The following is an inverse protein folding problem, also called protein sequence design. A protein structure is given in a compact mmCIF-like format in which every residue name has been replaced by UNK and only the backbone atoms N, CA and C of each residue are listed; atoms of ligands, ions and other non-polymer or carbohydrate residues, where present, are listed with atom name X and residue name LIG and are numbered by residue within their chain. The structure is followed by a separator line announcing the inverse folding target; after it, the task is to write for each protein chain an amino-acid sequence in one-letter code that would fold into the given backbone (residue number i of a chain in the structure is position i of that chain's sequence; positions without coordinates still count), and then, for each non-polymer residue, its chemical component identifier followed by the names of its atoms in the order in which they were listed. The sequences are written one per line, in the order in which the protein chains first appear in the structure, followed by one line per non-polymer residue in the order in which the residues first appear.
data_IF_176586212219
#
_entry.id   IF_176586212219
#
_cell.length_a   1.000
_cell.length_b   1.000
_cell.length_c   1.000
_cell.angle_alpha   90.00
_cell.angle_beta   90.00
_cell.angle_gamma   90.00
#
_symmetry.space_group_name_H-M   'P 1'
#
loop_
_entity.id
_entity.type
_entity.pdbx_description
1 polymer ?
#
# COMPACT_ATOMS: atom_id res chain seq x y z
N UNK A 1 43.74 23.48 -14.09
CA UNK A 1 43.34 22.04 -14.47
C UNK A 1 41.61 22.70 -14.94
N UNK A 2 41.34 22.58 -16.59
CA UNK A 2 40.07 22.92 -17.48
C UNK A 2 39.19 22.33 -17.31
N UNK A 3 38.75 22.69 -16.39
CA UNK A 3 36.95 21.76 -16.28
C UNK A 3 36.20 22.25 -17.61
N UNK A 4 36.18 21.22 -18.55
CA UNK A 4 35.50 20.76 -19.95
C UNK A 4 33.92 20.98 -19.14
N UNK A 5 33.29 21.96 -19.70
CA UNK A 5 31.93 22.06 -19.64
C UNK A 5 31.06 21.39 -20.57
N UNK A 6 29.83 20.85 -20.31
CA UNK A 6 28.99 19.79 -21.50
C UNK A 6 27.79 20.07 -21.68
N UNK A 7 26.92 20.68 -22.35
CA UNK A 7 25.58 20.91 -22.41
C UNK A 7 24.79 19.95 -22.00
N UNK A 8 24.25 19.61 -21.10
CA UNK A 8 23.05 18.42 -20.51
C UNK A 8 22.33 18.35 -21.37
N UNK A 9 22.01 17.01 -22.41
CA UNK A 9 20.70 16.97 -23.24
C UNK A 9 19.14 17.18 -22.88
N UNK A 10 18.97 16.92 -21.27
CA UNK A 10 17.81 17.13 -20.82
C UNK A 10 17.37 18.10 -20.53
N UNK A 11 17.98 19.35 -19.51
CA UNK A 11 17.58 19.87 -19.28
C UNK A 11 18.61 21.87 -19.64
N UNK A 12 19.36 20.96 -20.72
CA UNK A 12 19.57 22.34 -21.77
C UNK A 12 20.92 23.07 -21.13
N UNK A 13 21.38 23.09 -19.64
CA UNK A 13 22.65 24.21 -18.78
C UNK A 13 23.69 23.58 -19.30
N UNK A 14 24.72 24.37 -19.08
CA UNK A 14 26.22 23.73 -18.57
C UNK A 14 26.43 23.42 -17.80
N UNK A 15 27.22 22.13 -17.17
CA UNK A 15 27.46 21.49 -16.34
C UNK A 15 28.84 20.80 -16.61
N UNK A 16 29.50 20.66 -15.32
CA UNK A 16 30.70 19.68 -15.45
C UNK A 16 30.86 18.37 -16.40
N UNK A 17 31.73 18.18 -16.90
CA UNK A 17 31.42 16.69 -17.42
C UNK A 17 31.71 15.69 -16.56
N UNK A 18 30.60 14.42 -16.27
CA UNK A 18 30.64 13.67 -14.99
C UNK A 18 29.64 12.43 -15.73
N UNK A 19 29.41 11.40 -15.08
CA UNK A 19 28.45 10.25 -15.71
C UNK A 19 26.85 10.99 -15.26
N UNK A 20 26.32 11.87 -14.47
CA UNK A 20 25.03 12.68 -14.21
C UNK A 20 25.42 14.03 -14.25
N UNK A 21 24.38 14.75 -14.71
CA UNK A 21 23.84 16.33 -14.77
C UNK A 21 23.53 16.92 -13.12
N UNK A 22 24.64 17.54 -12.52
CA UNK A 22 24.31 18.10 -11.06
C UNK A 22 23.30 18.97 -10.95
N UNK A 23 22.64 19.12 -11.84
CA UNK A 23 21.45 20.52 -12.10
C UNK A 23 19.82 19.37 -11.83
N UNK A 24 19.77 18.33 -12.81
CA UNK A 24 18.67 17.63 -13.47
C UNK A 24 18.82 15.80 -12.59
N UNK A 25 19.82 15.94 -12.45
CA UNK A 25 19.91 14.53 -11.69
C UNK A 25 20.04 13.51 -12.63
N UNK A 26 20.27 13.88 -14.07
CA UNK A 26 19.91 12.70 -15.11
C UNK A 26 21.38 12.56 -16.17
N UNK A 27 21.51 10.55 -16.24
CA UNK A 27 22.83 10.64 -16.90
C UNK A 27 23.35 11.64 -18.09
N UNK A 28 24.56 11.72 -18.39
CA UNK A 28 25.13 12.68 -19.34
C UNK A 28 25.59 12.20 -20.67
N UNK A 29 25.59 10.89 -20.66
CA UNK A 29 26.08 9.73 -21.42
C UNK A 29 24.93 9.54 -22.24
N UNK A 30 24.71 9.62 -23.43
CA UNK A 30 24.05 8.96 -24.49
C UNK A 30 24.67 8.08 -24.81
N UNK A 31 24.50 6.64 -24.88
CA UNK A 31 24.72 5.57 -25.17
C UNK A 31 24.25 5.66 -26.82
N UNK A 32 25.29 5.57 -27.86
CA UNK A 32 25.09 5.32 -29.29
C UNK A 32 23.70 4.18 -29.47
N UNK A 33 23.18 4.65 -30.56
CA UNK A 33 21.83 4.26 -31.25
C UNK A 33 22.41 3.27 -32.02
N UNK A 34 22.23 1.68 -32.28
CA UNK A 34 22.99 1.29 -33.08
C UNK A 34 22.12 1.39 -34.67
N UNK A 35 22.83 1.08 -35.82
CA UNK A 35 22.57 1.45 -37.15
C UNK A 35 21.49 0.58 -37.55
N UNK A 36 20.50 0.64 -38.40
CA UNK A 36 19.58 0.19 -38.86
C UNK A 36 19.68 -0.95 -39.73
N UNK A 37 20.60 -1.62 -40.06
CA UNK A 37 21.14 -2.83 -40.69
C UNK A 37 21.37 -4.02 -39.91
N UNK A 38 21.40 -4.27 -38.86
CA UNK A 38 21.32 -5.56 -38.33
C UNK A 38 20.31 -6.34 -37.27
N UNK A 39 18.67 -5.81 -37.87
CA UNK A 39 17.93 -6.70 -37.61
C UNK A 39 17.43 -7.55 -37.81
N UNK A 40 17.74 -8.01 -39.49
CA UNK A 40 16.72 -9.03 -39.76
C UNK A 40 17.36 -10.43 -39.97
N UNK A 41 18.24 -10.88 -39.11
CA UNK A 41 18.80 -12.23 -39.27
C UNK A 41 18.55 -12.92 -37.48
N UNK A 42 17.82 -11.95 -36.42
CA UNK A 42 17.36 -12.70 -35.38
C UNK A 42 16.27 -12.85 -34.92
N UNK A 43 15.37 -12.86 -35.39
CA UNK A 43 14.28 -12.91 -35.57
C UNK A 43 13.14 -14.60 -35.76
N UNK A 44 13.55 -15.41 -35.99
CA UNK A 44 13.71 -17.04 -35.92
C UNK A 44 13.90 -17.93 -35.26
N UNK A 45 14.98 -17.28 -33.80
CA UNK A 45 15.23 -18.46 -32.92
C UNK A 45 15.16 -18.07 -31.35
N UNK A 46 13.70 -17.09 -31.17
CA UNK A 46 13.10 -16.92 -29.75
C UNK A 46 11.45 -17.31 -29.65
N UNK A 47 11.28 -18.42 -30.20
CA UNK A 47 9.99 -18.82 -29.80
C UNK A 47 9.55 -20.16 -29.14
N UNK A 48 10.65 -20.57 -28.54
CA UNK A 48 10.58 -21.65 -27.38
C UNK A 48 11.25 -21.26 -25.75
N UNK A 49 10.96 -19.63 -25.57
CA UNK A 49 11.32 -19.63 -23.90
C UNK A 49 9.65 -19.54 -23.48
N UNK A 50 9.57 -20.62 -22.50
CA UNK A 50 8.60 -20.54 -21.62
C UNK A 50 8.77 -18.96 -21.00
N UNK A 51 7.64 -18.25 -20.72
CA UNK A 51 7.52 -17.03 -20.34
C UNK A 51 6.94 -17.26 -18.93
N UNK A 52 8.38 -17.83 -17.76
CA UNK A 52 8.54 -17.57 -16.39
C UNK A 52 7.63 -16.05 -16.10
N UNK A 53 6.34 -16.40 -15.27
CA UNK A 53 5.75 -14.83 -14.96
C UNK A 53 6.65 -14.26 -14.40
N UNK A 54 6.99 -13.02 -14.61
CA UNK A 54 8.41 -11.95 -13.49
C UNK A 54 8.39 -12.05 -12.49
N UNK A 55 9.29 -13.04 -12.04
CA UNK A 55 10.04 -12.52 -10.25
C UNK A 55 9.63 -11.56 -9.99
N UNK A 56 7.91 -11.17 -9.29
CA UNK A 56 8.21 -10.25 -8.21
C UNK A 56 8.72 -9.96 -7.21
N UNK A 57 9.51 -9.13 -7.17
CA UNK A 57 10.36 -8.74 -6.14
C UNK A 57 10.36 -8.87 -5.09
N UNK A 58 10.64 -10.07 -4.14
CA UNK A 58 9.66 -10.14 -2.72
C UNK A 58 10.08 -9.28 -1.82
N UNK A 59 8.88 -8.05 -1.75
CA UNK A 59 8.83 -7.27 -1.30
C UNK A 59 8.59 -7.81 0.30
N UNK A 60 9.41 -7.70 1.24
CA UNK A 60 9.29 -7.78 2.65
C UNK A 60 7.82 -7.29 2.97
N UNK A 61 7.02 -8.48 2.77
CA UNK A 61 5.37 -7.52 3.38
C UNK A 61 5.86 -7.56 5.04
N UNK A 62 5.08 -6.76 5.38
CA UNK A 62 5.02 -6.56 7.09
C UNK A 62 4.53 -7.82 7.54
N UNK A 63 4.96 -7.89 8.83
CA UNK A 63 4.48 -8.92 9.32
C UNK A 63 3.38 -8.22 10.42
N UNK A 64 2.29 -9.38 10.30
CA UNK A 64 1.24 -9.20 11.28
C UNK A 64 1.08 -10.50 12.36
N UNK A 65 0.86 -9.89 13.56
CA UNK A 65 0.46 -11.51 13.91
C UNK A 65 -0.86 -12.26 14.13
N UNK A 66 -1.74 -11.29 13.23
CA UNK A 66 -2.57 -11.50 13.39
C UNK A 66 -3.20 -12.68 12.14
N UNK A 67 -3.50 -13.57 11.97
CA UNK A 67 -4.19 -14.56 11.01
C UNK A 67 -5.73 -14.34 10.66
N UNK A 68 -6.17 -13.91 9.45
CA UNK A 68 -7.56 -13.97 9.23
C UNK A 68 -8.12 -15.55 8.34
N UNK A 69 -9.45 -16.10 9.33
CA UNK A 69 -9.05 -17.08 8.52
C UNK A 69 -10.17 -17.10 6.91
N UNK A 70 -9.82 -17.94 6.09
CA UNK A 70 -10.57 -17.74 4.69
C UNK A 70 -10.26 -17.14 3.72
N UNK A 71 -9.10 -16.21 4.78
CA UNK A 71 -8.25 -14.89 3.85
C UNK A 71 -6.76 -15.34 3.05
N UNK A 72 -6.87 -14.97 1.77
CA UNK A 72 -5.53 -15.17 1.31
C UNK A 72 -4.58 -14.05 1.74
N UNK A 73 -2.83 -14.49 1.99
CA UNK A 73 -1.91 -13.69 3.19
C UNK A 73 -1.83 -12.50 2.38
N UNK A 74 -1.62 -12.44 0.50
CA UNK A 74 -1.22 -11.43 0.42
C UNK A 74 -2.37 -10.23 0.41
N UNK A 75 -3.73 -10.60 0.15
CA UNK A 75 -5.06 -9.62 0.54
C UNK A 75 -5.03 -9.13 2.05
N UNK A 76 -4.98 -10.32 3.12
CA UNK A 76 -4.58 -9.80 4.22
C UNK A 76 -3.63 -8.83 4.70
N UNK A 77 -2.28 -9.00 4.21
CA UNK A 77 -1.39 -7.80 4.62
C UNK A 77 -1.65 -6.79 3.43
N UNK A 78 -2.08 -6.61 2.58
CA UNK A 78 -2.47 -5.04 1.87
C UNK A 78 -3.78 -4.33 3.08
N UNK A 79 -4.82 -5.48 3.39
CA UNK A 79 -5.58 -4.85 4.13
C UNK A 79 -5.61 -4.28 5.30
N UNK A 80 -4.55 -5.43 6.10
CA UNK A 80 -4.34 -4.64 7.66
C UNK A 80 -3.09 -3.76 7.68
N UNK A 81 -2.08 -3.85 6.53
CA UNK A 81 -1.21 -2.82 6.52
C UNK A 81 -2.01 -1.38 6.12
N UNK A 82 -2.80 -1.39 5.54
CA UNK A 82 -3.65 0.28 5.15
C UNK A 82 -4.66 0.48 6.66
N UNK A 83 -5.22 -0.34 7.20
CA UNK A 83 -5.92 -0.51 8.41
C UNK A 83 -5.15 0.17 9.36
N UNK A 84 -3.42 -0.18 9.25
CA UNK A 84 -2.71 0.13 10.79
C UNK A 84 -2.18 1.25 10.13
N UNK A 85 -2.07 1.57 9.14
CA UNK A 85 -1.34 3.01 8.92
C UNK A 85 -2.19 4.12 9.48
N UNK A 86 -4.19 3.75 9.75
CA UNK A 86 -4.64 4.98 9.85
C UNK A 86 -4.51 4.86 11.94
N UNK A 87 -4.23 4.01 12.16
CA UNK A 87 -3.90 3.32 13.55
C UNK A 87 -2.57 3.97 13.86
N UNK A 88 -1.43 4.18 13.19
CA UNK A 88 -0.37 4.52 13.54
C UNK A 88 0.19 6.06 13.01
N UNK A 89 -1.02 6.74 12.17
CA UNK A 89 -1.03 8.32 12.21
C UNK A 89 -1.42 8.32 13.16
N UNK A 90 -2.59 8.35 13.80
CA UNK A 90 -3.21 8.45 15.40
C UNK A 90 -2.21 8.47 16.10
N UNK A 91 -1.47 7.22 16.44
CA UNK A 91 -0.61 6.95 17.25
C UNK A 91 0.90 7.92 17.52
N UNK A 92 1.19 8.44 15.77
CA UNK A 92 1.91 9.47 16.26
C UNK A 92 1.13 11.05 16.37
N UNK A 93 0.21 11.35 15.86
CA UNK A 93 -0.32 12.50 16.86
C UNK A 93 -0.39 12.39 17.85
N UNK A 94 -0.56 11.70 18.85
CA UNK A 94 -0.67 11.55 20.14
C UNK A 94 0.63 11.66 20.49
N UNK A 95 1.32 10.96 20.15
CA UNK A 95 2.76 11.34 20.73
C UNK A 95 3.66 12.99 20.25
N UNK A 96 3.15 13.18 18.81
CA UNK A 96 3.49 14.80 19.17
C UNK A 96 2.63 15.71 20.11
N UNK A 97 1.71 15.13 20.18
CA UNK A 97 1.00 16.66 21.09
C UNK A 97 1.70 16.29 22.96
N UNK A 98 1.59 15.20 22.90
CA UNK A 98 2.42 14.77 24.48
C UNK A 98 4.43 15.25 24.60
N UNK A 99 4.42 15.08 23.56
CA UNK A 99 6.01 15.86 22.96
C UNK A 99 5.77 17.53 23.51
N UNK A 100 5.05 18.16 22.86
CA UNK A 100 4.49 19.57 22.95
C UNK A 100 4.36 19.79 24.18
N UNK A 101 3.55 18.92 25.27
CA UNK A 101 3.23 19.07 26.16
C UNK A 101 4.21 18.72 27.20
N UNK A 102 4.99 18.15 27.23
CA UNK A 102 6.61 17.61 27.97
C UNK A 102 7.24 19.00 27.54
N UNK A 103 7.89 19.51 26.40
CA UNK A 103 7.98 20.37 26.27
C UNK A 103 7.73 21.80 27.02
N UNK A 104 6.30 22.13 27.33
CA UNK A 104 6.17 22.90 27.71
C UNK A 104 6.16 22.99 29.24
N UNK A 105 6.01 21.71 29.68
CA UNK A 105 6.22 21.67 31.10
C UNK A 105 7.74 21.94 31.56
N UNK A 106 8.31 21.69 30.77
CA UNK A 106 9.87 21.68 30.70
C UNK A 106 9.88 23.81 30.87
N UNK A 107 9.94 23.81 29.99
CA UNK A 107 9.75 25.91 30.09
C UNK A 107 9.00 26.19 31.27
N UNK A 108 7.60 25.38 31.95
CA UNK A 108 7.25 26.10 32.97
C UNK A 108 7.95 25.55 34.54
N UNK A 109 8.80 24.86 34.19
CA UNK A 109 9.53 24.20 35.42
C UNK A 109 8.22 23.97 36.52
N UNK A 110 7.25 22.97 36.08
CA UNK A 110 6.04 22.38 36.76
C UNK A 110 6.69 21.39 36.85
N UNK A 111 7.75 20.62 37.10
CA UNK A 111 7.99 19.04 37.18
C UNK A 111 10.21 19.26 37.19
N UNK A 112 10.33 17.73 37.70
CA UNK A 112 12.06 17.73 37.87
C UNK A 112 12.21 17.58 36.50
N UNK A 113 13.09 18.01 36.00
CA UNK A 113 13.62 18.63 34.91
C UNK A 113 14.12 16.83 34.38
N UNK A 114 14.82 16.14 35.15
CA UNK A 114 15.62 15.25 34.72
C UNK A 114 14.05 14.03 34.67
N UNK A 115 12.82 14.36 35.50
CA UNK A 115 11.91 12.98 34.46
C UNK A 115 11.34 13.47 33.83
N UNK A 116 11.16 15.29 33.16
CA UNK A 116 10.90 15.47 31.93
C UNK A 116 11.95 14.88 31.16
N UNK A 117 13.10 15.04 31.30
CA UNK A 117 14.15 14.08 30.31
C UNK A 117 14.13 13.12 29.93
N UNK A 118 14.22 12.34 30.95
CA UNK A 118 13.71 10.90 30.43
C UNK A 118 12.68 10.73 29.66
N UNK A 119 10.88 11.15 30.14
CA UNK A 119 10.26 11.10 29.30
C UNK A 119 10.20 11.75 27.82
N UNK A 120 11.26 12.62 27.60
CA UNK A 120 11.39 13.44 26.35
C UNK A 120 11.74 12.96 25.53
N UNK A 121 13.02 11.81 25.84
CA UNK A 121 14.02 10.69 25.48
C UNK A 121 12.64 9.30 24.91
N UNK A 122 12.30 8.94 25.86
CA UNK A 122 11.33 7.72 25.89
C UNK A 122 10.10 8.09 24.51
N UNK A 123 9.91 9.33 24.67
CA UNK A 123 8.89 9.73 23.25
C UNK A 123 9.37 10.32 22.30
N UNK A 124 10.84 10.03 22.49
CA UNK A 124 11.51 10.37 20.85
C UNK A 124 11.82 9.05 20.34
N UNK A 125 12.19 7.93 21.43
CA UNK A 125 12.78 6.38 21.01
C UNK A 125 11.15 6.45 20.22
N UNK A 126 10.00 6.40 20.81
CA UNK A 126 8.38 5.81 20.79
C UNK A 126 8.67 6.51 19.09
N UNK A 127 8.50 7.58 19.28
CA UNK A 127 8.29 8.63 17.82
C UNK A 127 8.81 7.73 16.54
N UNK A 128 10.27 7.52 16.57
CA UNK A 128 11.15 6.93 15.72
C UNK A 128 10.91 5.47 15.28
N UNK A 129 10.73 4.55 16.25
CA UNK A 129 9.97 3.45 16.07
C UNK A 129 8.88 3.20 15.23
N UNK A 130 8.01 4.27 15.84
CA UNK A 130 6.34 4.29 14.92
C UNK A 130 6.62 5.10 13.51
N UNK A 131 7.37 6.06 13.38
CA UNK A 131 7.56 6.43 11.91
C UNK A 131 8.66 5.56 11.31
N UNK A 132 9.15 4.62 11.78
CA UNK A 132 9.61 3.10 10.98
C UNK A 132 8.69 2.42 10.54
N UNK A 133 7.49 2.22 11.61
CA UNK A 133 6.53 0.73 11.13
C UNK A 133 5.81 1.64 9.99
N UNK A 134 5.49 3.09 10.28
CA UNK A 134 5.15 3.88 8.68
C UNK A 134 5.09 3.65 8.01
N UNK A 135 6.57 3.95 7.68
CA UNK A 135 6.97 4.20 5.97
C UNK A 135 7.19 2.14 5.81
N UNK A 136 7.58 1.50 6.67
CA UNK A 136 7.23 -0.19 6.29
C UNK A 136 5.68 -0.54 5.85
N UNK A 137 4.89 0.13 6.57
CA UNK A 137 3.43 0.17 6.24
C UNK A 137 2.79 0.40 4.72
N UNK A 138 3.56 1.97 4.59
CA UNK A 138 3.69 2.49 3.54
C UNK A 138 4.04 1.57 2.01
N UNK A 139 4.92 1.37 1.93
CA UNK A 139 5.76 0.60 1.41
C UNK A 139 4.65 -0.34 0.83
N UNK A 140 3.44 -0.69 0.97
CA UNK A 140 2.87 -1.89 0.81
C UNK A 140 1.51 -1.07 -0.23
N UNK A 141 1.86 -0.91 -1.25
CA UNK A 141 1.46 -0.43 -2.79
C UNK A 141 0.28 -1.06 -3.49
N UNK A 142 0.67 -2.43 -3.29
CA UNK A 142 -0.28 -3.64 -4.03
C UNK A 142 -1.66 -3.01 -4.19
N UNK A 143 -2.82 -3.00 -5.00
CA UNK A 143 -4.03 -2.86 -4.98
C UNK A 143 -4.28 -3.98 -4.49
N UNK A 144 -5.98 -4.56 -4.12
CA UNK A 144 -6.70 -6.16 -3.88
C UNK A 144 -7.21 -5.74 -4.96
N UNK A 145 -7.63 -7.36 -5.53
CA UNK A 145 -7.84 -7.73 -6.79
C UNK A 145 -9.13 -7.16 -6.78
N UNK A 146 -10.33 -6.58 -5.68
CA UNK A 146 -11.63 -6.50 -5.74
C UNK A 146 -11.33 -4.61 -6.42
N UNK A 147 -10.55 -4.12 -6.30
CA UNK A 147 -9.86 -2.38 -6.49
C UNK A 147 -9.64 -2.85 -8.37
N UNK A 148 -8.78 -3.27 -8.02
CA UNK A 148 -7.96 -3.97 -10.14
C UNK A 148 -8.74 -4.07 -10.43
N UNK A 149 -9.95 -4.84 -10.54
CA UNK A 149 -11.26 -5.29 -11.24
C UNK A 149 -12.06 -3.84 -11.54
N UNK A 150 -12.08 -3.30 -10.48
CA UNK A 150 -12.83 -2.20 -10.29
C UNK A 150 -12.46 -0.67 -10.75
N UNK A 151 -11.10 -0.66 -10.73
CA UNK A 151 -10.20 0.31 -11.66
C UNK A 151 -10.03 -0.10 -13.33
N UNK A 152 -10.37 -1.56 -13.66
CA UNK A 152 -9.88 -1.81 -14.95
C UNK A 152 -11.61 -1.67 -15.62
N UNK A 153 -12.43 -1.89 -14.70
CA UNK A 153 -13.59 -1.41 -15.48
C UNK A 153 -14.42 -0.47 -15.93
N UNK A 154 -13.55 0.56 -14.69
CA UNK A 154 -13.82 2.01 -15.21
C UNK A 154 -13.23 2.47 -16.24
N UNK A 155 -11.99 2.08 -16.32
CA UNK A 155 -11.18 2.31 -17.84
C UNK A 155 -11.96 1.94 -19.09
N UNK A 156 -12.65 0.50 -18.89
CA UNK A 156 -12.90 0.18 -20.08
C UNK A 156 -14.24 0.78 -20.28
N UNK A 157 -15.35 0.89 -19.86
CA UNK A 157 -16.17 2.19 -19.59
C UNK A 157 -16.36 3.13 -20.08
N UNK A 158 -14.53 3.91 -19.47
CA UNK A 158 -14.33 4.94 -20.11
C UNK A 158 -13.93 5.10 -21.58
N UNK A 159 -13.10 3.98 -22.05
CA UNK A 159 -12.85 3.90 -23.95
C UNK A 159 -13.99 4.10 -24.32
N UNK A 160 -15.04 3.21 -23.61
CA UNK A 160 -16.75 2.70 -24.55
C UNK A 160 -17.09 4.49 -25.08
N UNK A 161 -17.29 5.16 -23.74
CA UNK A 161 -17.97 6.37 -23.50
C UNK A 161 -17.08 7.29 -24.75
N UNK A 162 -15.18 7.49 -24.85
CA UNK A 162 -15.00 7.78 -25.60
C UNK A 162 -15.41 7.64 -27.23
N UNK A 163 -14.96 5.81 -27.50
CA UNK A 163 -15.46 4.97 -29.19
C UNK A 163 -16.59 5.73 -29.29
N UNK A 164 -17.40 5.96 -28.91
CA UNK A 164 -19.17 6.23 -29.10
C UNK A 164 -18.89 8.03 -29.12
N UNK A 165 -18.21 8.70 -28.30
CA UNK A 165 -18.08 10.28 -28.60
C UNK A 165 -17.38 10.46 -30.48
N UNK A 166 -16.41 9.60 -30.87
CA UNK A 166 -15.77 9.59 -32.44
C UNK A 166 -16.65 8.75 -33.07
N UNK A 167 -17.42 8.00 -32.80
CA UNK A 167 -18.31 7.25 -34.10
C UNK A 167 -18.85 7.81 -35.38
N UNK A 168 -18.92 9.40 -35.44
CA UNK A 168 -18.67 9.83 -36.65
C UNK A 168 -17.60 9.70 -37.58
N UNK A 169 -16.61 9.67 -36.62
CA UNK A 169 -15.47 10.01 -37.35
C UNK A 169 -14.70 8.48 -37.96
N UNK A 170 -15.05 7.56 -37.79
CA UNK A 170 -14.38 6.31 -37.70
C UNK A 170 -15.11 5.93 -38.79
N UNK A 171 -13.95 4.93 -39.29
CA UNK A 171 -15.03 4.11 -40.48
C UNK A 171 -15.96 2.81 -39.70
N UNK A 172 -17.01 2.22 -40.72
CA UNK A 172 -18.02 1.92 -39.61
C UNK A 172 -18.03 0.39 -38.96
N UNK A 173 -16.90 -0.66 -39.99
CA UNK A 173 -16.58 -1.53 -39.43
C UNK A 173 -15.10 -1.65 -38.64
N UNK A 174 -14.63 -0.26 -38.39
CA UNK A 174 -13.34 -0.08 -37.21
C UNK A 174 -14.27 -0.24 -35.90
N UNK A 175 -15.36 0.56 -35.98
CA UNK A 175 -15.59 0.99 -35.04
C UNK A 175 -16.70 -0.01 -34.20
N UNK A 176 -17.26 -0.97 -35.30
CA UNK A 176 -17.95 -2.40 -34.45
C UNK A 176 -17.14 -3.24 -34.27
N UNK A 177 -15.87 -3.51 -34.81
CA UNK A 177 -14.95 -4.26 -34.46
C UNK A 177 -14.55 -3.76 -32.78
N UNK A 178 -13.73 -2.40 -32.43
CA UNK A 178 -13.15 -1.94 -31.81
C UNK A 178 -14.60 -1.96 -30.26
N UNK A 179 -15.81 -1.23 -30.68
CA UNK A 179 -17.24 -1.87 -29.33
C UNK A 179 -16.69 -2.92 -29.26
N UNK A 180 -17.06 -4.02 -30.34
CA UNK A 180 -17.31 -5.54 -29.95
C UNK A 180 -16.23 -6.11 -28.96
N UNK A 181 -14.80 -5.59 -29.05
CA UNK A 181 -13.82 -5.99 -27.97
C UNK A 181 -14.01 -5.33 -26.67
N UNK A 182 -14.01 -3.94 -26.49
CA UNK A 182 -14.32 -3.46 -25.48
C UNK A 182 -15.91 -3.94 -24.56
N UNK A 183 -16.41 -4.36 -25.49
CA UNK A 183 -17.96 -5.05 -24.26
C UNK A 183 -17.92 -6.09 -24.09
N UNK A 184 -16.94 -6.86 -24.71
CA UNK A 184 -16.48 -8.41 -24.01
C UNK A 184 -15.52 -8.08 -22.97
N UNK A 185 -14.30 -7.22 -23.29
CA UNK A 185 -13.77 -6.98 -21.97
C UNK A 185 -14.67 -6.85 -20.81
N UNK A 186 -15.16 -5.67 -21.16
CA UNK A 186 -16.13 -5.13 -19.96
C UNK A 186 -17.16 -6.66 -19.37
N UNK A 187 -17.46 -7.36 -19.97
CA UNK A 187 -18.43 -8.43 -19.70
C UNK A 187 -17.55 -9.50 -19.19
N UNK A 188 -16.28 -9.92 -19.52
CA UNK A 188 -15.04 -10.38 -18.31
C UNK A 188 -15.09 -9.78 -17.38
N UNK A 189 -14.71 -9.05 -17.29
CA UNK A 189 -14.43 -8.25 -16.27
C UNK A 189 -15.48 -8.04 -15.22
N UNK A 190 -17.08 -7.71 -15.58
CA UNK A 190 -18.15 -8.11 -14.83
C UNK A 190 -18.30 -9.91 -14.06
N UNK A 191 -17.89 -10.66 -14.87
CA UNK A 191 -17.60 -11.95 -14.41
C UNK A 191 -16.94 -12.23 -13.39
N UNK A 192 -15.84 -11.49 -13.30
CA UNK A 192 -14.51 -11.90 -12.15
C UNK A 192 -14.83 -11.06 -11.14
N UNK A 193 -15.61 -9.44 -11.11
CA UNK A 193 -16.23 -8.91 -10.17
C UNK A 193 -17.07 -10.00 -9.27
N UNK A 194 -18.00 -10.39 -10.20
CA UNK A 194 -18.90 -10.80 -9.00
C UNK A 194 -18.27 -12.22 -8.66
N UNK A 195 -16.86 -12.83 -8.55
CA UNK A 195 -16.17 -13.90 -8.39
C UNK A 195 -15.44 -13.22 -6.98
N UNK A 196 -14.69 -11.92 -7.27
CA UNK A 196 -13.96 -11.59 -6.78
C UNK A 196 -15.01 -10.80 -5.33
N UNK A 197 -16.55 -10.50 -5.43
CA UNK A 197 -17.80 -9.77 -4.66
C UNK A 197 -17.65 -11.59 -3.14
N UNK A 198 -18.05 -12.57 -4.25
CA UNK A 198 -18.24 -13.80 -3.09
C UNK A 198 -17.07 -14.13 -2.48
N UNK A 199 -15.79 -14.14 -3.16
CA UNK A 199 -14.85 -13.95 -2.26
C UNK A 199 -14.35 -13.36 -1.24
N UNK A 200 -14.63 -11.78 -0.93
CA UNK A 200 -14.55 -10.75 -0.43
C UNK A 200 -15.97 -10.93 0.44
N UNK A 201 -16.89 -11.51 0.17
CA UNK A 201 -17.94 -11.38 1.78
C UNK A 201 -17.53 -12.99 1.72
N UNK A 202 -17.04 -13.98 1.71
CA UNK A 202 -15.68 -14.59 2.69
C UNK A 202 -15.20 -14.02 3.68
N UNK A 203 -14.42 -13.63 3.18
CA UNK A 203 -13.05 -12.49 4.11
C UNK A 203 -14.06 -12.03 5.03
N UNK A 204 -14.92 -10.84 5.05
CA UNK A 204 -15.68 -10.34 5.88
C UNK A 204 -16.33 -11.37 6.73
N UNK A 205 -16.54 -12.61 6.93
CA UNK A 205 -17.20 -13.54 7.45
C UNK A 205 -15.77 -14.24 8.81
N UNK A 206 -14.79 -13.94 7.59
CA UNK A 206 -13.54 -14.45 8.20
C UNK A 206 -12.82 -13.17 9.05
N UNK A 207 -13.12 -12.12 9.25
CA UNK A 207 -12.38 -11.06 9.86
C UNK A 207 -13.34 -11.17 11.29
N UNK A 208 -15.01 -11.33 10.99
CA UNK A 208 -15.58 -11.35 11.93
C UNK A 208 -15.51 -12.14 12.91
N UNK A 209 -15.09 -13.24 12.64
CA UNK A 209 -14.38 -14.24 13.31
C UNK A 209 -13.00 -13.89 14.09
N UNK A 210 -11.95 -13.64 13.56
CA UNK A 210 -11.13 -13.33 14.07
C UNK A 210 -11.03 -11.98 14.84
N UNK A 211 -12.33 -11.44 15.29
CA UNK A 211 -12.96 -10.19 16.01
C UNK A 211 -13.03 -11.08 17.42
N UNK A 212 -13.93 -12.00 17.25
CA UNK A 212 -14.89 -11.91 18.38
C UNK A 212 -13.36 -13.38 19.15
N UNK A 213 -12.67 -13.83 18.19
CA UNK A 213 -11.54 -14.50 19.03
C UNK A 213 -10.47 -13.32 19.86
N UNK A 214 -10.19 -12.27 19.35
CA UNK A 214 -9.59 -11.08 20.06
C UNK A 214 -10.25 -10.76 21.17
N UNK A 215 -11.51 -10.52 20.77
CA UNK A 215 -12.27 -9.74 22.04
C UNK A 215 -12.30 -11.28 23.43
N UNK A 216 -12.40 -12.56 23.19
CA UNK A 216 -11.86 -13.52 24.01
C UNK A 216 -10.83 -13.32 24.28
N UNK A 217 -9.85 -13.19 23.88
CA UNK A 217 -8.38 -13.54 24.41
C UNK A 217 -7.80 -11.48 25.30
N UNK A 218 -8.96 -10.58 24.99
CA UNK A 218 -9.24 -9.63 26.58
C UNK A 218 -9.62 -10.07 27.66
N UNK A 219 -10.71 -10.59 27.31
CA UNK A 219 -11.57 -11.10 28.69
C UNK A 219 -11.03 -12.00 29.04
N UNK A 220 -9.69 -13.44 28.36
CA UNK A 220 -8.95 -14.31 29.20
C UNK A 220 -7.80 -13.16 29.74
N UNK A 221 -7.21 -12.27 29.67
CA UNK A 221 -6.41 -10.93 30.18
C UNK A 221 -7.16 -10.66 30.83
N UNK A 222 -8.51 -9.84 31.01
CA UNK A 222 -8.86 -9.64 32.14
C UNK A 222 -8.99 -10.70 33.07
N UNK A 223 -9.79 -11.68 33.20
CA UNK A 223 -9.67 -13.10 33.74
C UNK A 223 -8.68 -13.35 34.64
N UNK A 224 -7.50 -12.83 34.05
CA UNK A 224 -5.87 -13.74 34.89
C UNK A 224 -5.81 -12.36 35.41
N UNK A 225 -5.47 -11.42 34.98
CA UNK A 225 -5.13 -10.12 36.19
C UNK A 225 -6.28 -10.05 37.41
N UNK A 226 -7.60 -10.44 37.00
CA UNK A 226 -8.38 -10.94 38.39
C UNK A 226 -8.34 -11.32 39.30
N UNK A 227 -7.71 -12.87 39.10
CA UNK A 227 -7.38 -14.25 39.66
C UNK A 227 -5.72 -13.75 40.23
N UNK A 228 -5.06 -12.79 39.59
CA UNK A 228 -3.94 -12.58 40.33
C UNK A 228 -2.73 -13.34 39.54
N UNK A 229 -3.08 -14.00 38.51
CA UNK A 229 -2.21 -14.55 37.70
C UNK A 229 -0.62 -13.74 36.88
N UNK A 230 -1.32 -12.59 36.68
CA UNK A 230 -0.14 -11.40 35.83
C UNK A 230 -0.46 -10.38 36.69
N UNK A 231 0.52 -9.58 36.66
CA UNK A 231 0.77 -8.26 37.33
C UNK A 231 -0.03 -7.32 36.60
N UNK A 232 -0.08 -6.31 37.00
CA UNK A 232 -0.63 -5.10 36.16
C UNK A 232 0.60 -4.47 34.90
N UNK A 233 1.49 -4.98 35.17
CA UNK A 233 2.12 -4.30 33.95
C UNK A 233 2.17 -5.10 32.72
N UNK A 234 2.02 -6.36 33.02
CA UNK A 234 1.40 -7.41 32.06
C UNK A 234 0.32 -7.99 31.58
N UNK A 235 -0.60 -7.02 32.21
CA UNK A 235 -2.05 -7.04 31.78
C UNK A 235 -2.50 -5.80 30.89
N UNK A 236 -1.68 -4.55 31.51
CA UNK A 236 -1.71 -3.38 30.66
C UNK A 236 -1.40 -3.23 29.16
N UNK A 237 0.24 -3.96 28.86
CA UNK A 237 0.70 -3.92 27.82
C UNK A 237 -0.10 -5.01 26.74
N UNK A 238 -0.65 -6.15 27.88
CA UNK A 238 -1.30 -7.42 26.49
C UNK A 238 -2.79 -6.74 26.19
N UNK A 239 -3.28 -6.15 27.21
CA UNK A 239 -4.68 -4.76 26.77
C UNK A 239 -4.78 -4.34 25.68
N UNK A 240 -3.76 -3.31 25.82
CA UNK A 240 -3.17 -2.17 24.72
C UNK A 240 -2.85 -3.23 23.48
N UNK A 241 -2.04 -4.31 23.36
CA UNK A 241 -1.56 -4.78 22.04
C UNK A 241 -2.93 -5.51 21.90
N UNK A 242 -3.83 -5.98 22.56
CA UNK A 242 -5.03 -6.30 21.93
C UNK A 242 -6.08 -5.76 20.99
N UNK A 243 -5.96 -4.87 21.98
CA UNK A 243 -6.71 -3.38 21.45
C UNK A 243 -6.37 -2.81 20.12
N UNK A 244 -5.17 -2.74 20.58
CA UNK A 244 -4.40 -2.27 18.78
C UNK A 244 -4.79 -3.02 18.08
N UNK A 245 -4.99 -4.64 17.77
CA UNK A 245 -5.25 -5.16 16.97
C UNK A 245 -6.66 -5.16 16.93
N UNK A 246 -7.55 -5.61 17.10
CA UNK A 246 -9.21 -4.72 17.42
C UNK A 246 -8.97 -4.21 16.53
N UNK A 247 -8.68 -2.70 16.93
CA UNK A 247 -8.07 -1.05 15.73
C UNK A 247 -8.35 -1.94 14.35
N UNK A 248 -7.35 -2.58 14.26
CA UNK A 248 -6.42 -2.80 12.78
C UNK A 248 -7.21 -3.60 12.02
N UNK A 249 -7.96 -4.67 12.77
CA UNK A 249 -8.76 -5.81 12.24
C UNK A 249 -10.15 -5.22 11.80
N UNK A 250 -10.59 -3.84 12.59
CA UNK A 250 -12.13 -3.21 12.60
C UNK A 250 -12.00 -2.56 11.55
N UNK A 251 -10.62 -1.74 11.46
CA UNK A 251 -10.43 -0.82 9.98
C UNK A 251 -10.14 -1.68 8.96
N UNK A 252 -9.93 -2.34 8.95
CA UNK A 252 -9.65 -3.22 7.66
C UNK A 252 -11.24 -4.40 6.89
N UNK A 253 -12.07 -4.52 7.90
CA UNK A 253 -13.45 -5.09 7.67
C UNK A 253 -14.09 -3.47 7.67
N UNK A 254 -13.91 -2.23 8.34
CA UNK A 254 -14.60 -1.06 7.14
C UNK A 254 -14.64 -0.90 5.37
N UNK A 255 -13.05 -0.77 5.62
CA UNK A 255 -12.90 -0.46 4.32
C UNK A 255 -13.11 -1.42 3.28
N UNK A 256 -13.02 -2.88 3.63
CA UNK A 256 -13.57 -4.16 2.90
C UNK A 256 -15.01 -3.72 2.77
N UNK A 257 -15.67 -3.52 3.51
CA UNK A 257 -16.84 -3.09 3.26
C UNK A 257 -17.22 -2.40 2.64
N UNK A 258 -16.74 -1.07 2.78
CA UNK A 258 -17.21 -0.13 1.53
C UNK A 258 -16.78 -0.78 0.32
N UNK A 259 -15.75 -1.26 -0.16
CA UNK A 259 -14.96 -1.54 -1.38
C UNK A 259 -16.44 -2.46 -1.80
N UNK A 260 -16.71 -3.71 -1.17
CA UNK A 260 -17.83 -4.42 -1.89
C UNK A 260 -19.45 -3.40 -1.98
N UNK A 261 -19.51 -2.36 -0.95
CA UNK A 261 -20.92 -1.73 -1.37
C UNK A 261 -20.31 -0.71 -2.80
N UNK A 262 -19.38 -0.67 -3.12
CA UNK A 262 -18.61 0.08 -4.82
C UNK A 262 -18.99 -0.89 -5.39
N UNK A 263 -18.77 -2.12 -5.42
CA UNK A 263 -18.69 -3.36 -6.34
C UNK A 263 -20.33 -3.93 -6.57
N UNK A 264 -20.44 -4.22 -5.19
CA UNK A 264 -22.05 -4.41 -5.71
C UNK A 264 -23.03 -3.57 -6.79
N UNK A 265 -22.50 -2.14 -6.86
CA UNK A 265 -23.25 -1.27 -7.48
C UNK A 265 -23.18 -1.09 -9.00
N UNK A 266 -22.14 -1.85 -9.41
CA UNK A 266 -21.79 -1.67 -11.03
C UNK A 266 -21.98 -3.20 -11.47
#
# INVERSE_FOLDING_TARGET
MSDTLVTCPFCGLEVPEGRFCKICGKPLESEATPSPSDVESQFEEELETVVSPPELERVDLPHFDITIEDMDHQAAVILLSRSELDVVDRELDSIIERTKATRQALQLQQADKKILTVRAEDLRSEFEKTKSRRRELAAVSSPLVLERLLDALDKDEGRLEKLEGISDTLDKDVYKEQRTEILHSIKELRSNLKVAIKTAKKWVKGIKKTLEKLDKEVSRVEAKFKIGDINRDSYDSSKARLERNIRIVEGGRERLISLLRIAEKR
#
